data_IF_561871940207
#
_entry.id   IF_561871940207
#
_cell.length_a   1.000
_cell.length_b   1.000
_cell.length_c   1.000
_cell.angle_alpha   90.00
_cell.angle_beta   90.00
_cell.angle_gamma   90.00
#
_symmetry.space_group_name_H-M   'P 1'
#
loop_
_entity.id
_entity.type
_entity.pdbx_description
1 polymer ?
#
# COMPACT_ATOMS: atom_id res chain seq x y z
N UNK A 1 -21.39 1.65 -10.20
CA UNK A 1 -22.52 1.36 -9.00
C UNK A 1 -22.01 1.88 -8.09
N UNK A 2 -22.98 3.30 -7.53
CA UNK A 2 -22.32 4.17 -6.32
C UNK A 2 -21.88 3.33 -5.35
N UNK A 3 -20.96 3.48 -4.61
CA UNK A 3 -20.47 2.70 -3.42
C UNK A 3 -21.44 3.57 -2.25
N UNK A 4 -22.81 2.66 -1.94
CA UNK A 4 -23.47 3.60 -1.10
C UNK A 4 -23.00 2.53 0.11
N UNK A 5 -22.58 3.76 0.98
CA UNK A 5 -21.41 3.60 2.86
C UNK A 5 -22.83 2.89 3.64
N UNK A 6 -23.48 1.61 3.66
CA UNK A 6 -24.26 0.81 4.53
C UNK A 6 -23.71 0.68 4.98
N UNK A 7 -23.61 1.06 6.56
CA UNK A 7 -23.36 1.22 7.88
C UNK A 7 -24.16 -0.72 8.61
N UNK A 8 -24.57 -0.78 7.38
CA UNK A 8 -25.30 -2.61 7.81
C UNK A 8 -24.84 -3.45 7.05
N UNK A 9 -23.81 -3.28 6.44
CA UNK A 9 -23.04 -4.63 5.74
C UNK A 9 -22.45 -6.06 6.67
N UNK A 10 -22.66 -7.21 6.18
CA UNK A 10 -22.81 -8.25 7.53
C UNK A 10 -21.41 -8.14 7.76
N UNK A 11 -20.32 -7.71 6.70
CA UNK A 11 -19.11 -7.94 7.49
C UNK A 11 -18.46 -6.85 8.57
N UNK A 12 -18.98 -5.03 8.28
CA UNK A 12 -19.30 -4.39 8.49
C UNK A 12 -19.98 -4.22 10.06
N UNK A 13 -21.18 -5.41 10.35
CA UNK A 13 -21.10 -5.58 11.96
C UNK A 13 -20.50 -6.29 12.21
N UNK A 14 -19.94 -7.45 11.87
CA UNK A 14 -19.25 -8.64 12.53
C UNK A 14 -17.66 -7.78 12.43
N UNK A 15 -17.36 -6.79 12.19
CA UNK A 15 -16.09 -6.18 12.48
C UNK A 15 -16.84 -5.17 14.04
N UNK A 16 -17.74 -4.21 13.81
CA UNK A 16 -18.02 -4.01 14.98
C UNK A 16 -17.62 -4.70 16.74
N UNK A 17 -18.49 -6.10 16.46
CA UNK A 17 -19.02 -7.12 17.44
C UNK A 17 -17.64 -7.78 17.43
N UNK A 18 -16.83 -7.86 16.41
CA UNK A 18 -15.49 -8.56 16.68
C UNK A 18 -14.19 -7.66 17.34
N UNK A 19 -14.45 -6.58 17.21
CA UNK A 19 -13.19 -5.50 17.46
C UNK A 19 -13.00 -5.95 19.11
N UNK A 20 -11.49 -6.01 19.24
CA UNK A 20 -11.03 -6.22 21.03
C UNK A 20 -10.78 -5.57 21.66
N UNK A 21 -10.97 -3.70 21.48
CA UNK A 21 -10.85 -2.54 21.75
C UNK A 21 -12.11 -2.24 21.94
N UNK A 22 -13.24 -2.76 21.38
CA UNK A 22 -14.90 -2.22 21.36
C UNK A 22 -15.22 -3.07 22.34
N UNK A 23 -16.17 -2.53 23.81
CA UNK A 23 -17.07 -3.74 24.32
C UNK A 23 -18.26 -3.70 23.56
N UNK A 24 -18.32 -4.06 22.51
CA UNK A 24 -19.73 -4.34 21.59
C UNK A 24 -20.26 -5.60 21.94
N UNK A 25 -20.04 -6.61 22.75
CA UNK A 25 -20.41 -7.63 23.02
C UNK A 25 -19.90 -8.14 24.30
N UNK A 26 -20.64 -9.04 24.74
CA UNK A 26 -20.21 -9.87 26.15
C UNK A 26 -18.93 -10.95 26.08
N UNK A 27 -18.91 -11.27 24.63
CA UNK A 27 -18.05 -11.71 24.41
C UNK A 27 -16.82 -11.65 24.82
N UNK A 28 -16.12 -12.96 25.23
CA UNK A 28 -14.45 -13.13 25.84
C UNK A 28 -13.50 -13.08 24.65
N UNK A 29 -12.62 -12.76 24.49
CA UNK A 29 -11.64 -12.59 23.30
C UNK A 29 -11.57 -14.15 22.32
N UNK A 30 -11.62 -15.32 23.82
CA UNK A 30 -11.51 -16.59 22.98
C UNK A 30 -13.01 -16.62 21.91
N UNK A 31 -14.01 -16.40 22.54
CA UNK A 31 -15.41 -16.66 21.88
C UNK A 31 -14.98 -16.18 20.45
N UNK A 32 -14.11 -14.66 20.39
CA UNK A 32 -13.93 -14.12 19.06
C UNK A 32 -13.11 -14.60 18.70
N UNK A 33 -11.99 -15.24 18.57
CA UNK A 33 -10.86 -16.13 18.25
C UNK A 33 -11.56 -17.12 17.68
N UNK A 34 -12.56 -17.84 18.00
CA UNK A 34 -13.17 -19.21 17.87
C UNK A 34 -13.98 -18.49 16.72
N UNK A 35 -15.15 -17.66 16.48
CA UNK A 35 -15.41 -17.08 15.80
C UNK A 35 -15.02 -16.78 14.32
N UNK A 36 -14.38 -16.11 14.65
CA UNK A 36 -12.92 -16.08 13.25
C UNK A 36 -12.29 -17.08 12.63
N UNK A 37 -11.84 -18.15 13.47
CA UNK A 37 -11.59 -19.60 13.09
C UNK A 37 -12.66 -20.43 11.96
N UNK A 38 -13.72 -20.11 12.71
CA UNK A 38 -15.07 -20.76 11.89
C UNK A 38 -15.14 -20.03 10.54
N UNK A 39 -14.84 -18.57 10.68
CA UNK A 39 -14.90 -17.72 9.26
C UNK A 39 -13.88 -18.15 8.22
N UNK A 40 -12.38 -18.23 9.24
CA UNK A 40 -11.28 -18.42 8.15
C UNK A 40 -11.69 -19.46 7.48
N UNK A 41 -11.87 -20.88 7.67
CA UNK A 41 -12.23 -21.89 7.65
C UNK A 41 -13.54 -22.02 6.55
N UNK A 42 -14.34 -21.54 6.63
CA UNK A 42 -15.68 -21.50 5.78
C UNK A 42 -15.79 -20.55 4.44
N UNK A 43 -14.59 -19.10 4.68
CA UNK A 43 -15.41 -17.96 3.81
C UNK A 43 -13.67 -17.19 4.06
N UNK A 44 -12.65 -17.97 3.49
CA UNK A 44 -11.31 -17.51 3.94
C UNK A 44 -11.11 -15.70 3.35
N UNK A 45 -11.36 -15.37 1.75
CA UNK A 45 -11.73 -14.17 1.32
C UNK A 45 -12.15 -13.43 2.30
N UNK A 46 -13.20 -13.60 3.03
CA UNK A 46 -14.20 -12.90 3.67
C UNK A 46 -12.96 -12.66 5.19
N UNK A 47 -13.50 -13.44 5.55
CA UNK A 47 -12.22 -13.59 6.84
C UNK A 47 -10.44 -12.96 6.91
N UNK A 48 -10.34 -13.01 5.76
CA UNK A 48 -9.17 -12.12 5.50
C UNK A 48 -9.16 -10.32 5.21
N UNK A 49 -10.25 -10.57 4.60
CA UNK A 49 -10.56 -9.05 4.61
C UNK A 49 -10.93 -8.07 6.15
N UNK A 50 -11.77 -9.01 6.24
CA UNK A 50 -12.05 -8.68 7.86
C UNK A 50 -10.68 -8.82 9.13
N UNK A 51 -10.13 -9.38 8.79
CA UNK A 51 -9.13 -9.77 9.61
C UNK A 51 -8.01 -8.88 9.33
N UNK A 52 -7.50 -8.11 7.89
CA UNK A 52 -7.23 -7.06 7.94
C UNK A 52 -7.65 -5.57 8.40
N UNK A 53 -8.92 -5.45 8.62
CA UNK A 53 -9.64 -4.50 8.63
C UNK A 53 -9.65 -4.08 10.31
N UNK A 54 -9.35 -5.75 11.15
CA UNK A 54 -8.85 -5.64 12.71
C UNK A 54 -7.56 -4.89 13.06
N UNK A 55 -6.90 -4.90 12.16
CA UNK A 55 -4.89 -4.29 12.79
C UNK A 55 -5.51 -3.23 12.65
N UNK A 56 -4.64 -2.49 13.97
CA UNK A 56 -5.18 -0.71 14.21
C UNK A 56 -4.28 -0.17 13.32
N UNK A 57 -4.78 1.01 12.78
CA UNK A 57 -4.28 1.79 11.83
C UNK A 57 -4.48 2.98 12.76
N UNK A 58 -3.38 4.11 12.69
CA UNK A 58 -3.48 5.27 13.02
C UNK A 58 -4.81 6.50 12.83
N UNK A 59 -5.22 5.60 11.91
CA UNK A 59 -7.02 6.52 11.34
C UNK A 59 -7.76 6.14 11.70
N UNK A 60 -7.70 4.93 12.95
CA UNK A 60 -9.26 4.10 13.51
C UNK A 60 -9.33 4.51 14.98
N UNK A 61 -9.41 6.10 15.07
CA UNK A 61 -10.31 6.63 16.11
C UNK A 61 -11.63 6.07 16.01
N UNK A 62 -12.00 4.89 16.65
CA UNK A 62 -13.69 4.37 16.52
C UNK A 62 -13.41 5.18 17.78
N UNK A 63 -14.57 6.38 17.96
CA UNK A 63 -14.99 6.46 19.07
C UNK A 63 -16.00 5.73 19.99
N UNK A 64 -16.28 5.83 21.43
CA UNK A 64 -17.07 5.12 21.75
C UNK A 64 -18.43 5.29 21.48
N UNK A 65 -19.39 4.72 19.96
CA UNK A 65 -20.54 4.81 19.80
C UNK A 65 -20.93 3.73 20.15
N UNK A 66 -21.05 3.18 21.20
CA UNK A 66 -21.97 2.20 21.99
C UNK A 66 -23.36 2.97 22.75
N UNK A 67 -23.99 3.18 21.21
CA UNK A 67 -25.55 3.22 21.63
C UNK A 67 -26.29 1.77 21.86
N UNK A 68 -25.99 1.87 23.69
CA UNK A 68 -26.65 0.95 23.86
C UNK A 68 -28.00 0.98 23.55
N UNK A 69 -29.31 0.21 23.01
CA UNK A 69 -30.52 0.26 23.56
C UNK A 69 -30.82 0.10 25.07
N UNK A 70 -31.54 1.42 25.44
CA UNK A 70 -31.80 1.74 26.67
C UNK A 70 -32.57 0.63 27.46
N UNK A 71 -33.07 -0.65 26.58
CA UNK A 71 -33.87 -1.65 26.78
C UNK A 71 -32.87 -2.78 27.23
N UNK A 72 -31.58 -3.09 27.22
CA UNK A 72 -31.16 -3.80 27.30
C UNK A 72 -30.61 -3.69 29.01
N UNK A 73 -31.00 -4.87 29.87
CA UNK A 73 -30.49 -4.83 31.56
C UNK A 73 -29.24 -5.24 31.23
N UNK A 74 -28.40 -5.86 30.81
CA UNK A 74 -27.01 -6.23 31.18
C UNK A 74 -26.55 -5.63 30.75
N UNK A 75 -26.27 -4.11 30.74
CA UNK A 75 -25.64 -3.35 31.23
C UNK A 75 -24.46 -3.06 31.63
N UNK A 76 -25.33 -3.59 33.26
CA UNK A 76 -24.19 -3.73 34.23
C UNK A 76 -23.49 -4.96 34.40
N UNK A 77 -23.43 -5.82 33.31
CA UNK A 77 -22.45 -7.27 33.21
C UNK A 77 -21.43 -6.49 32.34
N UNK A 78 -21.46 -5.34 32.15
CA UNK A 78 -20.02 -5.22 30.82
C UNK A 78 -19.23 -4.89 31.90
N UNK A 79 -17.78 -5.92 31.96
CA UNK A 79 -16.57 -5.34 32.51
C UNK A 79 -16.32 -4.03 32.34
N UNK A 80 -16.25 -3.12 33.07
CA UNK A 80 -15.89 -2.18 33.39
C UNK A 80 -14.72 -1.22 32.46
N UNK A 81 -13.59 -1.83 31.72
CA UNK A 81 -12.65 -1.59 30.84
C UNK A 81 -12.31 -2.86 30.17
N UNK A 82 -11.48 -2.36 28.82
CA UNK A 82 -11.14 -3.41 27.82
C UNK A 82 -9.24 -3.89 28.62
N UNK A 83 -9.39 -5.29 28.37
CA UNK A 83 -8.37 -5.77 29.06
C UNK A 83 -7.25 -5.71 27.86
N UNK A 84 -6.37 -4.91 28.23
CA UNK A 84 -4.80 -4.62 27.08
C UNK A 84 -4.10 -6.18 26.71
N UNK A 85 -4.40 -7.03 28.12
CA UNK A 85 -3.96 -7.85 27.61
C UNK A 85 -4.55 -8.85 26.62
N UNK A 86 -6.07 -9.41 26.13
CA UNK A 86 -6.73 -9.60 25.59
C UNK A 86 -6.62 -9.00 24.71
N UNK A 87 -7.05 -7.79 24.09
CA UNK A 87 -6.27 -6.93 23.21
C UNK A 87 -5.22 -7.22 22.31
N UNK A 88 -3.91 -7.37 23.27
CA UNK A 88 -2.77 -7.72 22.37
C UNK A 88 -2.98 -9.41 21.98
N UNK A 89 -3.05 -10.06 22.83
CA UNK A 89 -3.70 -11.25 22.61
C UNK A 89 -4.18 -11.84 20.76
N UNK A 90 -5.08 -11.15 21.36
CA UNK A 90 -6.22 -11.64 19.60
C UNK A 90 -5.73 -10.49 18.85
N UNK A 91 -4.92 -9.48 18.72
CA UNK A 91 -4.45 -8.99 17.52
C UNK A 91 -3.22 -9.54 17.43
N UNK A 92 -2.08 -10.14 18.07
CA UNK A 92 -1.26 -11.16 17.75
C UNK A 92 -2.12 -12.53 16.95
N UNK A 93 -2.55 -12.99 17.09
CA UNK A 93 -3.47 -13.99 16.79
C UNK A 93 -3.51 -13.76 15.52
N UNK A 94 -4.37 -12.37 15.15
CA UNK A 94 -5.26 -12.08 13.94
C UNK A 94 -3.73 -11.70 12.77
N UNK A 95 -2.55 -11.01 13.52
CA UNK A 95 -1.55 -11.43 13.16
C UNK A 95 -0.75 -12.41 12.36
N UNK A 96 -1.06 -13.04 13.00
CA UNK A 96 -0.33 -14.66 12.62
C UNK A 96 -0.95 -15.17 11.30
N UNK A 97 -2.63 -15.50 11.66
CA UNK A 97 -3.64 -15.87 10.39
C UNK A 97 -3.56 -15.07 9.36
N UNK A 98 -2.89 -13.82 9.37
CA UNK A 98 -2.58 -12.77 8.13
C UNK A 98 -1.72 -13.23 7.60
N UNK A 99 -0.69 -13.71 8.02
CA UNK A 99 0.48 -14.02 7.19
C UNK A 99 0.04 -15.38 6.52
N UNK A 100 -0.68 -16.59 7.81
CA UNK A 100 -0.50 -17.67 7.20
C UNK A 100 -1.33 -17.59 5.89
N UNK A 101 -2.69 -17.01 5.98
CA UNK A 101 -3.42 -16.95 4.85
C UNK A 101 -3.21 -15.98 3.64
N UNK A 102 -2.08 -15.06 3.76
CA UNK A 102 -1.67 -14.41 3.16
C UNK A 102 -0.46 -15.47 1.81
N UNK A 103 0.04 -16.26 2.70
CA UNK A 103 1.10 -17.42 1.94
C UNK A 103 1.83 -16.96 0.96
N UNK A 104 1.65 -17.66 -0.69
CA UNK A 104 1.74 -17.48 -1.95
C UNK A 104 1.36 -16.30 -2.50
N UNK A 105 -0.13 -15.68 -2.32
CA UNK A 105 -0.78 -14.67 -2.86
C UNK A 105 -0.70 -13.41 -3.02
N UNK A 106 -0.11 -12.90 -4.08
CA UNK A 106 0.38 -11.69 -4.36
C UNK A 106 -0.39 -10.40 -3.68
N UNK A 107 -2.00 -10.72 -3.86
CA UNK A 107 -2.85 -9.42 -3.69
C UNK A 107 -3.13 -9.61 -2.56
N UNK A 108 -2.94 -10.85 -1.60
CA UNK A 108 -2.76 -10.60 -0.19
C UNK A 108 -1.40 -10.27 0.56
N UNK A 109 -0.46 -10.42 -0.09
CA UNK A 109 0.61 -10.07 0.53
C UNK A 109 1.15 -8.36 0.32
N UNK A 110 0.41 -7.83 -0.94
CA UNK A 110 0.37 -6.94 -0.73
C UNK A 110 -0.86 -5.89 -0.43
N UNK A 111 -2.20 -6.32 0.24
CA UNK A 111 -2.51 -6.03 1.40
C UNK A 111 -2.34 -6.12 2.68
N UNK A 112 -0.95 -6.51 2.84
CA UNK A 112 -0.52 -7.25 4.54
C UNK A 112 0.82 -5.39 4.36
N UNK A 113 1.18 -5.08 3.44
CA UNK A 113 1.98 -4.22 3.09
C UNK A 113 1.46 -2.99 3.68
N UNK A 114 -0.25 -2.75 3.36
CA UNK A 114 -0.99 -1.81 3.24
C UNK A 114 -0.96 -1.77 4.67
N UNK A 115 -1.38 -2.60 5.64
CA UNK A 115 -1.86 -2.91 6.61
C UNK A 115 -0.43 -2.43 7.67
N UNK A 116 0.27 -3.47 7.33
CA UNK A 116 1.72 -3.09 7.96
C UNK A 116 2.54 -1.22 8.35
N UNK A 117 1.97 -1.07 7.57
CA UNK A 117 2.41 0.48 6.82
C UNK A 117 1.86 1.78 8.26
N UNK A 118 1.01 0.92 8.80
CA UNK A 118 0.12 1.62 9.66
C UNK A 118 0.29 1.73 11.29
N UNK A 119 0.85 0.18 11.10
CA UNK A 119 1.59 -0.02 11.99
C UNK A 119 2.41 -0.36 12.66
N UNK A 120 2.84 0.38 14.05
CA UNK A 120 4.15 0.02 15.00
C UNK A 120 4.56 -1.11 15.62
N UNK A 121 3.64 -2.17 15.16
CA UNK A 121 3.99 -3.86 16.07
C UNK A 121 4.66 -4.53 15.67
N UNK A 122 4.55 -5.66 16.86
CA UNK A 122 5.86 -6.88 16.17
C UNK A 122 4.97 -7.08 15.12
N UNK A 123 3.93 -7.31 13.97
CA UNK A 123 3.14 -7.58 13.19
C UNK A 123 4.13 -6.88 12.21
N UNK A 124 4.78 -5.72 11.89
CA UNK A 124 5.38 -4.83 11.30
C UNK A 124 6.63 -6.18 10.29
N UNK A 125 7.39 -6.30 11.80
CA UNK A 125 8.28 -6.82 11.43
C UNK A 125 7.90 -8.19 10.91
N UNK A 126 6.70 -9.01 11.51
CA UNK A 126 6.68 -10.53 10.85
C UNK A 126 6.06 -10.30 9.01
N UNK A 127 5.28 -9.15 9.04
CA UNK A 127 5.44 -9.34 7.63
C UNK A 127 6.67 -9.10 6.53
N UNK A 128 7.57 -7.97 6.89
CA UNK A 128 8.90 -7.80 6.54
C UNK A 128 9.29 -9.17 6.27
N UNK A 129 9.70 -9.60 7.27
CA UNK A 129 10.30 -11.36 7.07
C UNK A 129 9.51 -12.00 6.24
N UNK A 130 8.04 -12.12 6.24
CA UNK A 130 7.28 -13.04 5.42
C UNK A 130 7.39 -12.54 4.04
N UNK A 131 7.75 -10.91 3.44
CA UNK A 131 7.91 -10.88 2.47
C UNK A 131 9.77 -10.79 1.62
N UNK A 132 10.49 -10.88 2.87
CA UNK A 132 11.72 -11.78 2.17
C UNK A 132 11.94 -13.30 2.14
N UNK A 133 10.73 -13.82 2.74
CA UNK A 133 11.17 -15.25 2.82
C UNK A 133 9.73 -15.81 1.45
N UNK A 134 8.71 -15.64 1.45
CA UNK A 134 7.57 -15.57 0.23
C UNK A 134 8.33 -16.15 -1.49
N UNK A 135 7.66 -17.52 -1.80
CA UNK A 135 7.85 -17.51 -3.12
C UNK A 135 7.36 -16.77 -3.80
N UNK A 136 7.93 -15.76 -4.62
CA UNK A 136 7.03 -15.07 -6.08
C UNK A 136 7.82 -15.90 -7.32
N UNK A 137 8.33 -16.67 -7.24
CA UNK A 137 8.16 -17.45 -8.90
C UNK A 137 7.00 -17.43 -9.38
N UNK A 138 5.84 -17.77 -8.55
CA UNK A 138 4.78 -17.70 -10.19
C UNK A 138 4.09 -16.52 -10.35
N UNK A 139 4.65 -15.17 -9.52
CA UNK A 139 4.29 -13.79 -9.48
C UNK A 139 4.38 -12.98 -10.83
N UNK A 140 3.47 -12.69 -11.22
CA UNK A 140 3.62 -11.63 -12.47
C UNK A 140 4.65 -10.22 -12.36
N UNK A 141 5.00 -10.05 -12.95
CA UNK A 141 6.11 -8.76 -12.86
C UNK A 141 4.92 -7.13 -12.17
N UNK A 142 3.79 -7.37 -12.74
CA UNK A 142 2.79 -6.65 -12.50
C UNK A 142 2.64 -6.24 -10.38
N UNK A 143 2.76 -8.09 -10.24
CA UNK A 143 1.98 -8.29 -9.05
C UNK A 143 3.21 -8.10 -7.90
N UNK A 144 4.18 -7.98 -8.41
CA UNK A 144 5.68 -8.04 -7.58
C UNK A 144 6.18 -5.98 -8.14
N UNK A 145 5.52 -5.46 -9.04
CA UNK A 145 5.35 -4.07 -9.06
C UNK A 145 4.67 -3.28 -8.13
N UNK A 146 3.18 -4.14 -7.99
CA UNK A 146 2.45 -3.52 -6.76
C UNK A 146 2.78 -3.53 -5.49
N UNK A 147 3.59 -4.54 -5.11
CA UNK A 147 4.27 -4.84 -3.85
C UNK A 147 5.63 -3.96 -3.73
N UNK A 148 6.03 -3.26 -4.71
CA UNK A 148 7.21 -2.78 -4.48
C UNK A 148 6.72 -1.29 -5.05
N UNK A 149 6.15 -0.57 -5.64
CA UNK A 149 5.41 0.36 -5.13
C UNK A 149 5.00 1.04 -4.01
N UNK A 150 4.12 -0.04 -3.38
CA UNK A 150 3.54 0.28 -1.75
C UNK A 150 4.11 0.09 -0.78
N UNK A 151 5.44 -0.87 -0.66
CA UNK A 151 7.21 -0.59 0.42
C UNK A 151 7.65 0.51 -0.18
N UNK A 152 8.24 1.21 -1.39
CA UNK A 152 8.26 2.27 -1.49
C UNK A 152 8.05 3.25 -1.12
N UNK A 153 6.39 3.50 -1.19
CA UNK A 153 5.73 4.69 -0.79
C UNK A 153 5.37 4.61 0.56
N UNK A 154 5.47 3.45 1.22
CA UNK A 154 5.65 3.40 2.52
C UNK A 154 6.92 3.95 3.16
N UNK A 155 8.31 3.58 2.91
CA UNK A 155 9.46 4.21 2.94
C UNK A 155 9.75 6.07 3.20
N UNK A 156 9.25 5.85 1.65
CA UNK A 156 9.45 7.26 1.18
C UNK A 156 8.50 8.46 2.25
N UNK A 157 7.34 7.89 2.55
CA UNK A 157 6.58 9.16 3.05
C UNK A 157 7.20 8.99 4.91
N UNK A 158 7.41 7.73 5.07
CA UNK A 158 8.33 8.02 6.74
C UNK A 158 9.28 8.52 6.81
N UNK A 159 9.93 8.53 5.69
CA UNK A 159 11.73 9.36 5.56
C UNK A 159 11.63 10.52 5.24
N UNK A 160 10.69 11.29 4.45
CA UNK A 160 10.05 12.84 4.16
C UNK A 160 9.41 13.52 5.25
N UNK A 161 8.81 12.66 6.72
CA UNK A 161 8.11 13.04 8.03
C UNK A 161 8.85 12.79 9.16
N UNK A 162 10.40 12.66 9.10
CA UNK A 162 10.83 11.71 10.10
C UNK A 162 10.93 13.03 11.59
N UNK A 163 10.84 14.00 11.36
CA UNK A 163 9.91 14.90 12.85
C UNK A 163 8.47 14.58 13.11
N UNK A 164 7.66 14.17 12.63
CA UNK A 164 6.30 14.22 12.92
C UNK A 164 6.49 12.95 13.63
N UNK A 165 5.43 13.13 14.35
CA UNK A 165 5.12 12.13 15.79
C UNK A 165 4.86 10.79 15.41
N UNK A 166 3.93 10.56 14.28
CA UNK A 166 3.51 9.34 13.67
C UNK A 166 4.64 8.94 12.41
N UNK A 167 5.62 9.58 12.21
CA UNK A 167 7.11 8.98 11.70
C UNK A 167 7.26 7.35 12.14
N UNK A 168 8.02 6.58 11.02
CA UNK A 168 8.54 5.57 11.59
C UNK A 168 9.42 5.63 12.47
N UNK A 169 9.87 4.81 13.54
CA UNK A 169 11.67 4.96 13.74
C UNK A 169 12.75 3.90 12.62
N UNK A 170 13.67 4.47 12.74
CA UNK A 170 14.17 4.57 11.74
C UNK A 170 15.11 2.83 11.71
N UNK A 171 15.22 2.08 12.84
CA UNK A 171 15.44 1.16 12.46
C UNK A 171 14.17 0.09 11.92
N UNK A 172 12.35 0.66 11.91
CA UNK A 172 11.22 0.07 10.89
C UNK A 172 12.00 0.26 9.82
N UNK A 173 12.20 1.22 9.20
CA UNK A 173 12.36 1.66 7.96
C UNK A 173 13.70 1.36 7.66
N UNK A 174 14.98 0.58 8.19
CA UNK A 174 15.67 -0.29 7.26
C UNK A 174 15.04 -2.16 6.89
N UNK A 175 14.34 -1.91 8.15
CA UNK A 175 13.46 -3.27 7.91
C UNK A 175 12.76 -3.64 6.49
N UNK A 176 12.15 -2.68 5.73
CA UNK A 176 11.69 -2.58 4.55
C UNK A 176 12.64 -2.50 3.70
N UNK A 177 14.22 -2.10 3.79
CA UNK A 177 15.18 -2.25 2.60
C UNK A 177 15.47 -3.37 1.90
N UNK A 178 15.59 -4.40 2.92
CA UNK A 178 15.33 -5.63 2.72
C UNK A 178 14.43 -6.44 1.14
N UNK A 179 13.36 -6.48 1.46
CA UNK A 179 11.82 -6.79 0.94
C UNK A 179 11.94 -5.72 -0.55
N UNK A 180 12.08 -3.84 -0.30
CA UNK A 180 12.05 -3.20 -1.80
C UNK A 180 13.24 -3.83 -2.38
N UNK A 181 14.38 -4.24 -2.32
CA UNK A 181 15.24 -4.38 -3.15
C UNK A 181 15.35 -6.01 -3.74
N UNK A 182 14.29 -7.00 -2.83
CA UNK A 182 13.88 -8.28 -3.44
C UNK A 182 12.58 -7.99 -4.36
N UNK A 183 11.63 -6.98 -4.65
CA UNK A 183 10.54 -6.76 -5.37
C UNK A 183 10.71 -5.95 -6.01
N UNK A 184 11.99 -5.20 -6.45
CA UNK A 184 12.12 -3.95 -6.90
C UNK A 184 12.24 -4.23 -8.56
N UNK A 185 11.42 -3.84 -9.71
CA UNK A 185 12.21 -4.40 -10.72
C UNK A 185 13.50 -3.64 -11.77
N UNK A 186 13.62 -4.59 -12.34
CA UNK A 186 14.84 -4.38 -12.82
C UNK A 186 15.23 -3.88 -14.59
N UNK A 187 13.93 -3.94 -15.10
CA UNK A 187 13.42 -3.16 -16.17
C UNK A 187 13.65 -1.58 -16.10
N UNK A 188 13.86 -0.76 -16.76
CA UNK A 188 14.13 0.92 -16.65
C UNK A 188 12.21 1.29 -16.59
N UNK A 189 11.36 0.71 -17.50
CA UNK A 189 10.66 0.92 -18.17
C UNK A 189 9.26 0.90 -16.72
N UNK A 190 9.41 0.05 -16.46
CA UNK A 190 8.62 -0.39 -14.91
C UNK A 190 9.41 0.31 -13.62
N UNK A 191 10.65 -0.18 -13.58
CA UNK A 191 11.41 0.49 -12.52
C UNK A 191 11.03 2.28 -12.21
N UNK A 192 11.10 3.38 -13.50
CA UNK A 192 10.90 4.67 -13.02
C UNK A 192 9.53 4.76 -13.48
N UNK A 193 8.30 3.86 -13.81
CA UNK A 193 7.14 4.25 -13.94
C UNK A 193 6.15 5.06 -13.07
N UNK A 194 6.82 5.20 -11.72
CA UNK A 194 6.25 6.28 -10.65
C UNK A 194 6.42 7.19 -10.60
N UNK A 195 7.74 7.65 -11.50
CA UNK A 195 8.23 9.28 -11.06
C UNK A 195 7.45 10.10 -12.29
N UNK A 196 6.99 9.64 -13.21
CA UNK A 196 5.57 9.97 -14.17
C UNK A 196 4.13 9.82 -13.63
N UNK A 197 3.85 9.16 -12.34
CA UNK A 197 2.44 9.85 -11.84
C UNK A 197 2.52 10.95 -11.03
N UNK A 198 1.68 11.96 -10.60
CA UNK A 198 1.19 12.49 -9.94
C UNK A 198 1.09 12.22 -8.79
N UNK A 199 0.82 11.25 -7.95
CA UNK A 199 0.03 11.06 -6.41
C UNK A 199 1.34 10.41 -5.76
N UNK A 200 2.38 10.42 -5.90
CA UNK A 200 3.25 9.38 -5.44
C UNK A 200 4.69 10.08 -4.78
N UNK A 201 4.58 10.08 -3.50
CA UNK A 201 5.78 11.02 -2.50
C UNK A 201 6.90 10.72 -3.03
N UNK A 202 7.43 11.49 -3.52
CA UNK A 202 9.09 11.91 -4.05
C UNK A 202 10.22 11.60 -2.44
N UNK A 203 10.83 11.06 -3.11
CA UNK A 203 11.88 10.83 -1.71
C UNK A 203 13.08 12.18 -1.38
N UNK A 204 12.69 12.82 -0.54
CA UNK A 204 13.44 14.57 -0.71
C UNK A 204 13.98 14.49 0.66
N UNK A 205 15.09 15.28 0.76
CA UNK A 205 15.73 16.13 1.99
C UNK A 205 14.83 17.04 2.84
N UNK A 206 14.88 17.49 3.82
CA UNK A 206 14.14 18.65 4.50
C UNK A 206 14.85 19.73 3.26
N UNK A 207 15.21 20.20 3.20
CA UNK A 207 15.54 21.67 2.24
C UNK A 207 15.63 21.69 0.61
N UNK A 208 15.29 20.30 0.07
CA UNK A 208 15.65 20.28 -0.98
C UNK A 208 14.29 20.79 -1.66
N UNK A 209 14.23 21.31 -2.75
CA UNK A 209 12.86 21.73 -3.63
C UNK A 209 11.97 20.98 -4.66
N UNK A 210 11.05 20.68 -4.26
CA UNK A 210 9.99 19.48 -4.76
C UNK A 210 10.25 19.60 -6.17
N UNK A 211 10.02 20.75 -6.56
CA UNK A 211 10.13 20.97 -8.37
C UNK A 211 11.60 20.30 -8.51
N UNK A 212 12.79 21.16 -8.48
CA UNK A 212 14.11 20.45 -8.44
C UNK A 212 14.18 18.90 -8.56
N UNK A 213 13.66 18.29 -7.68
CA UNK A 213 13.53 16.85 -7.28
C UNK A 213 12.95 15.97 -8.20
N UNK A 214 11.82 16.02 -8.40
CA UNK A 214 10.44 16.16 -9.28
C UNK A 214 11.39 16.03 -10.78
N UNK A 215 12.13 17.03 -11.40
CA UNK A 215 12.96 17.14 -12.56
C UNK A 215 14.11 16.46 -12.76
N UNK A 216 14.97 16.47 -11.65
CA UNK A 216 15.96 15.23 -11.76
C UNK A 216 15.29 13.86 -11.57
N UNK A 217 14.34 13.58 -10.72
CA UNK A 217 14.00 12.05 -10.96
C UNK A 217 13.35 11.87 -12.14
N UNK A 218 12.69 12.50 -12.71
CA UNK A 218 12.00 12.35 -13.97
C UNK A 218 13.10 12.35 -15.36
N UNK A 219 13.90 13.33 -15.24
CA UNK A 219 15.36 13.14 -16.60
C UNK A 219 16.22 11.60 -16.01
N UNK A 220 16.34 11.32 -14.56
CA UNK A 220 17.27 10.18 -14.56
C UNK A 220 16.15 9.06 -14.95
N UNK A 221 14.84 9.15 -14.68
CA UNK A 221 13.98 8.03 -15.70
C UNK A 221 14.00 7.76 -17.05
N UNK A 222 14.06 9.07 -17.57
CA UNK A 222 14.06 9.00 -18.59
C UNK A 222 14.77 9.01 -19.64
N UNK A 223 16.36 9.40 -19.29
CA UNK A 223 17.77 8.46 -19.21
C UNK A 223 17.58 7.22 -19.49
N UNK A 224 17.40 6.83 -18.35
CA UNK A 224 17.81 4.95 -17.88
C UNK A 224 16.65 4.58 -19.09
N UNK A 225 15.70 4.86 -19.37
CA UNK A 225 14.54 4.38 -20.38
C UNK A 225 15.20 4.11 -21.51
N UNK A 226 15.62 5.60 -22.33
CA UNK A 226 16.31 5.87 -23.23
C UNK A 226 17.51 4.78 -23.29
N UNK A 227 18.30 5.14 -22.65
CA UNK A 227 19.44 4.00 -22.97
C UNK A 227 19.32 2.56 -22.66
N UNK A 228 18.40 2.27 -22.30
CA UNK A 228 17.67 0.85 -22.30
C UNK A 228 17.04 0.45 -23.81
N UNK A 229 16.01 0.97 -24.18
CA UNK A 229 15.15 0.38 -25.09
C UNK A 229 14.90 1.78 -25.94
N UNK A 230 15.37 2.33 -26.12
CA UNK A 230 15.92 4.04 -27.26
C UNK A 230 14.23 4.81 -27.24
N UNK A 231 14.08 5.26 -28.19
CA UNK A 231 12.82 6.02 -28.60
C UNK A 231 11.30 4.88 -28.52
N UNK A 232 11.59 3.86 -28.38
CA UNK A 232 11.13 2.94 -28.49
C UNK A 232 9.98 2.40 -27.23
N UNK A 233 10.95 2.53 -26.47
CA UNK A 233 10.84 2.53 -24.56
C UNK A 233 9.79 3.71 -24.21
N UNK A 234 10.50 4.64 -24.74
CA UNK A 234 9.45 6.18 -24.48
C UNK A 234 8.20 6.09 -24.75
N UNK A 235 7.99 5.98 -26.27
CA UNK A 235 6.28 5.78 -26.58
C UNK A 235 5.60 4.76 -25.78
N UNK A 236 6.45 3.53 -25.64
CA UNK A 236 5.50 2.14 -24.81
C UNK A 236 5.19 2.68 -23.62
N UNK A 237 5.83 4.04 -22.56
CA UNK A 237 5.64 4.19 -21.41
C UNK A 237 4.69 5.18 -21.86
N UNK A 238 4.11 5.98 -22.48
CA UNK A 238 2.76 7.18 -22.72
C UNK A 238 1.69 5.94 -22.22
N UNK A 239 1.62 5.02 -22.44
CA UNK A 239 0.23 4.67 -21.81
C UNK A 239 0.12 3.72 -21.16
N UNK A 240 1.64 3.61 -20.02
CA UNK A 240 1.38 2.85 -18.90
C UNK A 240 1.78 4.12 -17.85
N UNK A 241 2.42 4.73 -17.66
CA UNK A 241 2.19 6.33 -16.83
C UNK A 241 0.96 7.17 -17.35
N UNK A 242 0.57 7.70 -15.66
CA UNK A 242 -0.81 8.53 -15.17
C UNK A 242 -0.07 9.33 -15.76
N UNK A 243 0.86 10.41 -15.86
CA UNK A 243 0.98 11.71 -16.36
C UNK A 243 2.12 12.05 -17.03
N UNK A 244 1.52 11.99 -18.88
CA UNK A 244 2.22 11.77 -20.09
C UNK A 244 3.05 12.71 -20.23
N UNK A 245 2.59 14.38 -19.62
CA UNK A 245 3.37 15.74 -19.64
C UNK A 245 4.67 15.18 -18.93
N UNK A 246 5.10 14.80 -18.01
CA UNK A 246 5.93 14.93 -17.20
C UNK A 246 6.81 13.33 -17.92
N UNK A 247 6.68 12.91 -18.76
CA UNK A 247 7.58 11.77 -19.15
C UNK A 247 7.58 12.83 -21.01
N UNK A 248 7.21 13.46 -21.46
CA UNK A 248 7.24 14.54 -22.42
C UNK A 248 8.34 15.27 -22.13
N UNK A 249 8.28 15.92 -21.60
CA UNK A 249 8.93 17.35 -20.87
C UNK A 249 9.79 16.65 -20.14
N UNK A 250 10.56 15.86 -20.08
CA UNK A 250 11.90 15.47 -19.12
C UNK A 250 12.66 14.45 -20.34
N UNK A 251 11.51 14.11 -21.41
CA UNK A 251 12.47 13.56 -22.48
C UNK A 251 12.64 14.53 -23.49
N UNK A 252 11.99 15.95 -23.80
CA UNK A 252 12.62 16.82 -24.64
C UNK A 252 13.73 17.37 -23.58
N UNK A 253 13.96 17.46 -22.34
CA UNK A 253 15.64 17.75 -21.55
C UNK A 253 16.33 16.87 -21.91
N UNK A 254 16.28 15.42 -21.89
CA UNK A 254 17.24 14.67 -22.13
C UNK A 254 17.81 13.84 -23.89
N UNK A 255 16.89 13.90 -24.72
CA UNK A 255 16.97 14.05 -26.04
C UNK A 255 17.89 14.69 -25.78
N UNK A 256 19.48 14.32 -26.76
CA UNK A 256 20.55 15.07 -27.69
C UNK A 256 20.41 14.68 -28.47
N UNK A 257 19.69 13.78 -29.67
CA UNK A 257 19.83 13.18 -30.77
C UNK A 257 19.05 14.00 -31.77
N UNK A 258 19.73 14.87 -32.67
CA UNK A 258 18.24 14.87 -33.68
C UNK A 258 17.48 14.24 -34.30
N UNK A 259 17.58 12.83 -34.32
CA UNK A 259 17.33 11.78 -35.21
C UNK A 259 16.31 11.34 -34.25
N UNK A 260 16.70 11.11 -32.86
CA UNK A 260 15.64 10.61 -31.90
C UNK A 260 14.34 11.92 -31.70
N UNK A 261 14.94 12.98 -31.40
CA UNK A 261 13.79 14.12 -31.45
C UNK A 261 12.96 14.02 -32.59
N UNK A 262 12.99 14.12 -33.88
CA UNK A 262 12.91 13.82 -34.79
C UNK A 262 11.21 12.73 -34.97
N UNK A 263 12.00 11.59 -34.56
CA UNK A 263 11.56 10.33 -34.43
C UNK A 263 9.69 10.83 -33.06
N UNK A 264 10.21 10.95 -32.01
CA UNK A 264 9.66 11.22 -31.48
C UNK A 264 8.48 11.95 -31.47
N UNK A 265 9.06 13.56 -31.92
CA UNK A 265 8.14 14.71 -32.67
C UNK A 265 6.96 14.01 -33.70
N UNK A 266 7.92 13.16 -34.52
CA UNK A 266 6.69 12.47 -36.00
C UNK A 266 5.84 11.69 -35.08
N UNK A 267 6.36 11.03 -34.62
CA UNK A 267 5.35 9.72 -33.88
C UNK A 267 3.97 10.46 -32.90
N UNK A 268 4.57 11.35 -31.73
CA UNK A 268 3.19 12.47 -31.14
C UNK A 268 2.48 12.99 -31.83
N UNK A 269 2.89 13.71 -33.15
CA UNK A 269 2.22 14.24 -34.08
C UNK A 269 1.04 13.66 -34.99
N UNK A 270 1.73 12.68 -35.28
CA UNK A 270 1.09 11.23 -36.18
C UNK A 270 -0.39 10.74 -35.18
N UNK A 271 -0.57 10.59 -34.20
CA UNK A 271 -1.18 10.01 -33.34
C UNK A 271 -2.35 11.49 -32.81
N UNK A 272 -3.86 11.38 -32.59
CA UNK A 272 -5.03 12.00 -32.21
C UNK A 272 -4.86 12.11 -30.72
N UNK A 273 -4.45 10.74 -30.14
CA UNK A 273 -4.94 10.29 -28.83
C UNK A 273 -4.76 11.36 -27.74
N UNK A 274 -5.46 11.84 -26.75
CA UNK A 274 -5.36 12.97 -25.87
C UNK A 274 -4.32 12.74 -25.40
N UNK A 275 -3.64 11.27 -24.61
CA UNK A 275 -3.01 11.39 -23.94
C UNK A 275 -1.31 11.94 -24.73
N UNK A 276 -1.28 10.97 -25.75
CA UNK A 276 -0.29 11.58 -26.74
C UNK A 276 0.34 13.43 -26.84
N UNK A 277 -1.26 13.68 -26.91
CA UNK A 277 -0.89 15.28 -27.21
C UNK A 277 -0.54 15.91 -26.09
N UNK A 278 -0.90 15.75 -24.78
CA UNK A 278 -0.06 15.88 -23.39
C UNK A 278 1.51 15.35 -23.42
N UNK A 279 1.69 14.30 -23.98
CA UNK A 279 3.27 14.36 -24.26
C UNK A 279 3.97 14.91 -25.30
N UNK A 280 3.56 15.45 -26.31
CA UNK A 280 4.13 16.51 -26.66
C UNK A 280 4.10 18.34 -26.62
#
# INVERSE_FOLDING_TARGET
DPVTQQANRPLERLYQILQPWLKNSSSTAQDRLMVMTGLRSRRPEQAFRLLVRMMPTHHHFSGDYTHVPRWRDWEHERPDRWNPEEVRMTLTKVGEWLIEDAAQNADRCFRLCECAGDTRTPFFKQVMDHLLNVDISSWSSEERLRVWDKLRDVHTHHSNYKSQPQAMPEPMLQLLEGPMRRFEPTDPETHYRWVFGGAHPLPREEREDYHALQERLTDEGATAILTATGTEGIMRMVDKVENPWWLGYATGRVVHSPADEFVLLGWSLANEDQKLRSFG
#
